data_IF_257194966796
#
_entry.id   IF_257194966796
#
_cell.length_a   1.000
_cell.length_b   1.000
_cell.length_c   1.000
_cell.angle_alpha   90.00
_cell.angle_beta   90.00
_cell.angle_gamma   90.00
#
_symmetry.space_group_name_H-M   'P 1'
#
loop_
_entity.id
_entity.type
_entity.pdbx_description
1 polymer ?
#
# COMPACT_ATOMS: atom_id res chain seq x y z
N UNK A 1 -33.10 -71.45 2.14
CA UNK A 1 -32.91 -70.43 3.51
C UNK A 1 -31.68 -69.67 3.38
N UNK A 2 -32.88 -68.50 3.04
CA UNK A 2 -31.91 -67.38 2.52
C UNK A 2 -31.15 -66.80 3.82
N UNK A 3 -29.76 -66.43 3.91
CA UNK A 3 -28.87 -66.14 4.43
C UNK A 3 -28.77 -64.65 4.19
N UNK A 4 -29.27 -63.81 4.89
CA UNK A 4 -29.16 -62.32 4.43
C UNK A 4 -27.90 -61.69 5.37
N UNK A 5 -27.32 -60.98 4.38
CA UNK A 5 -26.00 -60.23 4.82
C UNK A 5 -26.90 -59.07 5.97
N UNK A 6 -26.28 -58.76 7.30
CA UNK A 6 -26.69 -57.48 8.06
C UNK A 6 -25.11 -57.12 7.53
N UNK A 7 -25.10 -55.67 6.69
CA UNK A 7 -24.29 -54.75 7.00
C UNK A 7 -24.46 -53.85 7.54
N UNK A 8 -24.09 -54.30 8.97
CA UNK A 8 -23.70 -52.63 9.87
C UNK A 8 -23.30 -51.02 9.24
N UNK A 9 -24.12 -50.09 9.10
CA UNK A 9 -23.46 -49.05 8.66
C UNK A 9 -22.75 -48.68 10.35
N UNK A 10 -21.38 -48.86 9.99
CA UNK A 10 -20.64 -48.17 11.02
C UNK A 10 -21.05 -46.33 10.89
N UNK A 11 -21.85 -46.06 11.66
CA UNK A 11 -21.84 -44.24 11.60
C UNK A 11 -20.64 -43.34 11.95
N UNK A 12 -19.96 -43.39 10.86
CA UNK A 12 -18.10 -42.55 11.43
C UNK A 12 -18.97 -41.16 12.30
N UNK A 13 -18.81 -40.54 13.47
CA UNK A 13 -18.87 -39.55 13.69
C UNK A 13 -18.41 -38.18 13.32
N UNK A 14 -18.46 -37.53 12.19
CA UNK A 14 -18.19 -36.22 11.34
C UNK A 14 -17.92 -35.73 12.63
N UNK A 15 -16.96 -34.78 12.75
CA UNK A 15 -16.48 -34.13 13.62
C UNK A 15 -17.04 -32.88 13.28
N UNK A 16 -17.71 -32.08 13.87
CA UNK A 16 -18.46 -30.73 13.92
C UNK A 16 -17.89 -29.89 14.51
N UNK A 17 -16.60 -29.26 13.76
CA UNK A 17 -15.96 -28.32 14.05
C UNK A 17 -16.65 -27.23 14.80
N UNK A 18 -17.33 -26.81 15.73
CA UNK A 18 -17.71 -25.64 16.11
C UNK A 18 -16.98 -24.41 16.09
N UNK A 19 -17.54 -23.92 14.56
CA UNK A 19 -17.01 -22.28 14.25
C UNK A 19 -16.93 -21.55 15.74
N UNK A 20 -15.70 -20.68 15.36
CA UNK A 20 -15.88 -19.62 16.92
C UNK A 20 -14.68 -18.66 16.48
N UNK A 21 -15.31 -16.95 16.49
CA UNK A 21 -14.26 -16.30 16.42
C UNK A 21 -13.13 -15.91 17.29
N UNK A 22 -12.07 -16.26 16.90
CA UNK A 22 -10.95 -16.84 17.23
C UNK A 22 -10.09 -15.71 17.89
N UNK A 23 -10.06 -14.36 17.34
CA UNK A 23 -9.40 -13.54 17.67
C UNK A 23 -10.25 -11.80 17.20
N UNK A 24 -10.04 -10.44 17.88
CA UNK A 24 -10.79 -9.71 17.74
C UNK A 24 -9.89 -8.08 17.84
N UNK A 25 -9.69 -7.28 16.65
CA UNK A 25 -9.08 -6.54 17.26
C UNK A 25 -9.73 -4.66 17.65
N UNK A 26 -9.55 -3.83 18.08
CA UNK A 26 -10.55 -3.03 18.54
C UNK A 26 -9.90 -1.54 18.72
N UNK A 27 -10.53 -0.83 18.16
CA UNK A 27 -9.65 1.05 17.85
C UNK A 27 -11.48 1.15 18.64
N UNK A 28 -11.20 3.04 18.87
CA UNK A 28 -12.29 2.56 19.55
C UNK A 28 -12.41 4.40 19.51
N UNK A 29 -13.59 5.28 19.51
CA UNK A 29 -13.69 6.38 19.61
C UNK A 29 -13.07 7.50 20.38
N UNK A 30 -13.32 7.18 21.99
CA UNK A 30 -12.85 7.56 23.02
C UNK A 30 -11.22 7.17 23.66
N UNK A 31 -10.54 6.22 22.43
CA UNK A 31 -9.68 5.88 22.65
C UNK A 31 -9.23 4.79 24.26
N UNK A 32 -10.22 4.45 24.60
CA UNK A 32 -10.05 3.17 25.63
C UNK A 32 -9.94 2.16 25.20
N UNK A 33 -9.70 1.42 23.48
CA UNK A 33 -8.64 0.82 22.76
C UNK A 33 -8.11 1.30 21.46
N UNK A 34 -7.17 0.99 21.26
CA UNK A 34 -5.80 1.15 20.07
C UNK A 34 -5.27 0.46 19.55
N UNK A 35 -5.66 0.02 18.57
CA UNK A 35 -5.60 -1.80 17.63
C UNK A 35 -5.11 -2.56 19.33
N UNK A 36 -6.00 -2.86 20.01
CA UNK A 36 -6.07 -4.16 21.17
C UNK A 36 -6.54 -5.11 20.91
N UNK A 37 -6.34 -6.17 20.68
CA UNK A 37 -6.58 -7.57 20.80
C UNK A 37 -7.80 -7.63 22.03
N UNK A 38 -8.53 -8.52 21.84
CA UNK A 38 -9.72 -8.69 22.87
C UNK A 38 -9.78 -10.30 23.15
N UNK A 39 -8.86 -10.94 24.19
CA UNK A 39 -8.69 -12.31 24.53
C UNK A 39 -9.99 -12.72 25.23
N UNK A 40 -10.84 -13.48 24.08
CA UNK A 40 -12.03 -14.01 24.90
C UNK A 40 -11.95 -14.87 26.13
N UNK A 41 -11.57 -14.91 26.92
CA UNK A 41 -12.18 -16.10 27.99
C UNK A 41 -12.65 -16.89 27.79
N UNK A 42 -12.19 -18.50 28.17
CA UNK A 42 -12.72 -19.37 27.42
C UNK A 42 -14.07 -19.76 27.44
N UNK A 43 -15.18 -18.57 28.38
CA UNK A 43 -16.47 -18.98 28.62
C UNK A 43 -17.64 -18.13 27.51
N UNK A 44 -16.81 -16.89 26.77
CA UNK A 44 -17.62 -16.32 26.14
C UNK A 44 -17.20 -16.14 24.33
N UNK A 45 -16.77 -17.28 24.10
CA UNK A 45 -16.89 -17.18 22.59
C UNK A 45 -18.01 -17.47 21.63
N UNK A 46 -17.92 -16.41 20.87
CA UNK A 46 -19.36 -16.30 19.90
C UNK A 46 -19.71 -17.93 19.50
N UNK A 47 -20.46 -18.81 20.00
CA UNK A 47 -20.67 -19.55 19.31
C UNK A 47 -21.70 -19.30 18.01
N UNK A 48 -21.67 -20.31 16.68
CA UNK A 48 -22.34 -20.23 16.05
C UNK A 48 -23.76 -21.09 15.95
N UNK A 49 -24.51 -20.54 16.27
CA UNK A 49 -26.19 -21.12 15.95
C UNK A 49 -26.55 -21.75 15.22
N UNK A 50 -27.19 -22.88 15.05
CA UNK A 50 -28.17 -22.99 13.88
C UNK A 50 -29.58 -22.37 13.53
N UNK A 51 -29.61 -21.84 12.46
CA UNK A 51 -30.46 -20.35 11.87
C UNK A 51 -31.96 -20.86 12.38
N UNK A 52 -32.54 -21.38 13.12
CA UNK A 52 -33.71 -22.05 13.03
C UNK A 52 -34.80 -21.25 13.06
N UNK A 53 -34.21 -19.66 13.65
CA UNK A 53 -35.22 -18.54 13.27
C UNK A 53 -35.07 -17.29 12.94
N UNK A 54 -35.17 -16.48 11.46
CA UNK A 54 -35.19 -15.56 11.41
C UNK A 54 -35.41 -14.35 12.25
N UNK A 55 -34.51 -14.42 13.79
CA UNK A 55 -34.62 -13.02 14.75
C UNK A 55 -34.40 -11.99 14.13
N UNK A 56 -35.40 -10.63 13.78
CA UNK A 56 -34.95 -9.47 13.24
C UNK A 56 -34.16 -8.54 13.76
N UNK A 57 -32.76 -9.42 14.11
CA UNK A 57 -31.59 -8.45 14.17
C UNK A 57 -31.81 -6.82 13.61
N UNK A 58 -31.91 -5.55 13.88
CA UNK A 58 -31.35 -4.44 13.85
C UNK A 58 -29.99 -4.14 12.69
N UNK A 59 -29.51 -4.94 12.54
CA UNK A 59 -27.83 -5.37 11.80
C UNK A 59 -27.74 -6.58 12.05
N UNK A 60 -27.88 -7.15 10.02
CA UNK A 60 -27.25 -8.32 9.93
C UNK A 60 -26.20 -8.16 9.10
N UNK A 61 -25.10 -8.91 9.46
CA UNK A 61 -24.00 -9.10 8.13
C UNK A 61 -23.80 -10.74 7.67
N UNK A 62 -24.01 -10.53 6.39
CA UNK A 62 -24.00 -11.50 5.94
C UNK A 62 -22.61 -12.22 4.83
N UNK A 63 -22.01 -13.18 5.00
CA UNK A 63 -20.67 -13.28 4.02
C UNK A 63 -21.40 -14.70 3.45
N UNK A 64 -20.40 -14.15 1.60
CA UNK A 64 -20.33 -14.99 1.14
C UNK A 64 -19.29 -15.45 0.42
N UNK A 65 -18.28 -16.53 0.71
CA UNK A 65 -17.44 -17.12 0.66
C UNK A 65 -17.15 -17.88 -0.91
N UNK A 66 -18.23 -17.86 -1.75
CA UNK A 66 -18.58 -18.29 -2.60
C UNK A 66 -18.30 -17.48 -3.66
N UNK A 67 -18.62 -16.08 -3.89
CA UNK A 67 -18.33 -14.79 -4.65
C UNK A 67 -16.88 -14.24 -4.20
N UNK A 68 -15.87 -14.67 -5.11
CA UNK A 68 -14.52 -14.00 -4.81
C UNK A 68 -14.20 -13.13 -5.52
N UNK A 69 -13.70 -12.09 -5.35
CA UNK A 69 -13.02 -10.90 -6.08
C UNK A 69 -11.46 -10.79 -5.94
N UNK A 70 -10.90 -9.98 -5.69
CA UNK A 70 -9.10 -9.47 -5.99
C UNK A 70 -8.80 -9.93 -4.77
N UNK A 71 -7.23 -10.39 -5.31
CA UNK A 71 -6.48 -10.92 -3.93
C UNK A 71 -5.81 -9.02 -3.93
N UNK A 72 -5.65 -9.04 -1.68
CA UNK A 72 -5.04 -8.09 -1.85
C UNK A 72 -3.36 -8.40 -1.48
N UNK A 73 -3.20 -7.75 -1.72
CA UNK A 73 -1.34 -7.23 -2.24
C UNK A 73 -0.61 -6.94 -0.93
N UNK A 74 -1.74 -6.01 0.08
CA UNK A 74 -0.92 -5.32 1.34
C UNK A 74 -1.11 -3.90 1.54
N UNK A 75 -1.23 -3.88 2.88
CA UNK A 75 -0.90 -2.37 3.20
C UNK A 75 -0.01 -1.76 3.95
N UNK A 76 0.70 -0.30 4.32
CA UNK A 76 1.64 0.26 4.60
C UNK A 76 1.72 1.70 4.29
N UNK A 77 3.02 2.30 4.15
CA UNK A 77 3.08 3.13 3.72
C UNK A 77 4.75 3.35 2.94
N UNK A 78 5.18 4.94 2.95
CA UNK A 78 6.22 5.19 1.92
C UNK A 78 7.68 5.09 2.95
N UNK A 79 8.71 4.58 2.72
CA UNK A 79 9.99 4.86 3.26
C UNK A 79 10.53 6.10 2.85
N UNK A 80 10.41 6.98 2.84
CA UNK A 80 10.87 8.56 2.74
C UNK A 80 11.79 8.64 3.49
N UNK A 81 13.06 10.17 3.51
CA UNK A 81 13.64 10.07 3.87
C UNK A 81 13.78 10.40 5.68
N UNK A 82 13.51 9.32 6.43
CA UNK A 82 13.04 9.69 8.17
C UNK A 82 14.14 8.85 9.06
N UNK A 83 13.98 9.40 9.82
CA UNK A 83 14.75 8.45 11.23
C UNK A 83 13.77 7.56 11.59
N UNK A 84 13.58 6.48 11.04
CA UNK A 84 12.91 5.49 12.08
C UNK A 84 13.99 5.07 12.85
N UNK A 85 15.52 5.59 12.42
CA UNK A 85 16.07 5.47 13.79
C UNK A 85 15.71 6.28 15.10
N UNK A 86 15.66 5.66 15.69
CA UNK A 86 15.41 6.50 17.10
C UNK A 86 16.51 6.52 17.44
N UNK A 87 17.00 7.07 18.76
CA UNK A 87 18.03 7.63 19.64
C UNK A 87 18.01 6.72 20.61
N UNK A 88 17.28 5.78 20.80
CA UNK A 88 16.55 4.41 21.70
C UNK A 88 16.55 3.16 20.40
N UNK A 89 17.56 2.23 20.19
CA UNK A 89 17.59 0.87 19.58
C UNK A 89 15.94 -0.04 20.07
N UNK A 90 15.83 -0.25 21.27
CA UNK A 90 14.47 -0.68 22.04
C UNK A 90 13.34 -0.17 21.41
N UNK A 91 13.14 1.14 21.49
CA UNK A 91 12.21 1.84 21.06
C UNK A 91 12.06 1.07 19.43
N UNK A 92 12.81 1.30 18.55
CA UNK A 92 13.26 1.48 16.87
C UNK A 92 12.72 -0.69 17.00
N UNK A 93 13.36 -1.31 17.52
CA UNK A 93 12.74 -2.67 17.26
C UNK A 93 11.27 -2.76 17.40
N UNK A 94 11.28 -2.49 18.95
CA UNK A 94 9.71 -2.67 19.08
C UNK A 94 8.61 -1.91 18.24
N UNK A 95 8.98 -0.48 17.52
CA UNK A 95 8.22 0.17 16.50
C UNK A 95 8.25 -0.69 15.19
N UNK A 96 9.18 -0.92 15.08
CA UNK A 96 9.41 -2.16 13.52
C UNK A 96 8.40 -3.16 13.59
N UNK A 97 8.69 -3.86 14.81
CA UNK A 97 7.98 -5.10 15.07
C UNK A 97 6.35 -5.26 15.08
N UNK A 98 6.51 -4.37 15.91
CA UNK A 98 4.69 -3.83 16.24
C UNK A 98 3.90 -3.27 14.55
N UNK A 99 4.11 -2.79 13.54
CA UNK A 99 4.22 -2.58 12.38
C UNK A 99 4.35 -3.56 11.74
N UNK A 100 5.47 -4.42 11.55
CA UNK A 100 5.61 -5.00 10.28
C UNK A 100 5.28 -6.61 10.20
N UNK A 101 5.50 -7.14 11.84
CA UNK A 101 5.59 -8.83 12.20
C UNK A 101 4.30 -9.35 11.83
N UNK A 102 4.67 -9.82 10.49
CA UNK A 102 3.01 -10.43 9.62
C UNK A 102 2.50 -11.65 10.39
N UNK A 103 3.45 -12.79 11.81
CA UNK A 103 2.78 -13.48 12.05
C UNK A 103 1.09 -13.64 12.12
N UNK A 104 0.38 -14.57 12.26
CA UNK A 104 -0.75 -14.77 12.78
C UNK A 104 -0.85 -14.96 14.66
N UNK A 105 -2.00 -14.13 14.61
CA UNK A 105 -1.86 -14.25 16.16
C UNK A 105 -1.02 -13.63 17.15
N UNK A 106 0.09 -12.35 16.30
CA UNK A 106 0.74 -11.74 16.67
C UNK A 106 0.17 -10.32 17.29
N UNK A 107 0.31 -9.64 18.45
CA UNK A 107 -0.12 -8.17 18.51
C UNK A 107 1.18 -7.31 17.73
N UNK A 108 0.68 -7.31 16.79
CA UNK A 108 1.34 -6.77 15.59
C UNK A 108 0.33 -6.57 14.31
N UNK A 109 0.28 -5.22 13.48
CA UNK A 109 -0.17 -5.06 12.46
C UNK A 109 -0.15 -5.47 11.27
N UNK A 110 1.19 -6.55 10.89
CA UNK A 110 1.74 -7.16 9.68
C UNK A 110 1.60 -6.01 8.42
N UNK A 111 1.92 -4.90 8.07
CA UNK A 111 2.28 -4.21 6.93
C UNK A 111 3.48 -5.17 6.16
N UNK A 112 2.68 -4.59 5.11
CA UNK A 112 3.62 -5.79 4.36
C UNK A 112 3.87 -5.31 2.44
N UNK A 113 3.28 -4.09 2.41
CA UNK A 113 3.70 -3.42 1.09
C UNK A 113 4.55 -1.77 1.92
N UNK A 114 5.38 -1.70 1.40
CA UNK A 114 6.44 -0.69 1.48
C UNK A 114 6.56 0.20 0.15
N UNK A 115 6.58 1.43 0.22
CA UNK A 115 6.45 2.36 -1.03
C UNK A 115 8.02 2.96 -0.73
N UNK A 116 8.94 3.12 -1.49
CA UNK A 116 10.15 3.95 -1.62
C UNK A 116 10.35 5.16 -2.70
N UNK A 117 10.57 6.41 -1.93
CA UNK A 117 11.14 7.90 -3.13
C UNK A 117 12.19 7.90 -4.20
N UNK A 118 12.24 7.42 -4.83
CA UNK A 118 13.77 7.38 -5.58
C UNK A 118 13.69 9.00 -6.43
N UNK A 119 15.16 9.21 -6.24
CA UNK A 119 15.56 10.91 -5.79
C UNK A 119 14.73 11.64 -4.72
N UNK A 120 15.32 12.75 -4.70
CA UNK A 120 14.10 13.46 -4.01
C UNK A 120 13.04 14.07 -4.01
N UNK A 121 12.40 13.84 -3.12
CA UNK A 121 10.43 13.93 -2.81
C UNK A 121 10.69 15.29 -1.75
N UNK A 122 9.22 15.74 -1.98
CA UNK A 122 9.33 16.74 -0.85
C UNK A 122 9.62 16.41 0.47
N UNK A 123 9.41 15.03 0.90
CA UNK A 123 9.57 14.23 2.15
C UNK A 123 11.40 14.37 2.41
N UNK A 124 12.14 14.81 1.61
CA UNK A 124 13.64 14.74 1.43
C UNK A 124 14.52 15.77 2.32
N UNK A 125 15.75 15.31 2.82
CA UNK A 125 16.51 15.96 3.15
C UNK A 125 17.49 17.11 2.63
N UNK A 126 17.47 16.60 1.19
CA UNK A 126 18.20 17.62 0.54
C UNK A 126 17.52 17.08 -1.29
N UNK A 127 17.95 18.31 -1.88
CA UNK A 127 17.65 17.36 -3.18
C UNK A 127 19.09 16.80 -4.21
N UNK A 128 18.31 15.49 -5.32
CA UNK A 128 19.02 14.33 -5.23
C UNK A 128 18.84 13.42 -6.30
N UNK A 129 19.27 13.27 -7.38
CA UNK A 129 18.67 12.06 -8.32
C UNK A 129 20.19 10.88 -7.95
N UNK A 130 19.55 9.44 -8.63
CA UNK A 130 20.43 8.40 -8.72
C UNK A 130 21.64 8.78 -9.93
N UNK A 131 21.29 9.70 -10.72
CA UNK A 131 22.85 10.03 -11.69
C UNK A 131 22.42 12.02 -12.30
N UNK A 132 23.29 12.36 -10.92
CA UNK A 132 23.82 14.28 -11.06
C UNK A 132 24.55 14.92 -12.47
N UNK A 133 24.95 13.35 -13.34
CA UNK A 133 25.70 13.74 -14.30
C UNK A 133 25.27 14.39 -15.60
N UNK A 134 25.15 16.20 -15.75
CA UNK A 134 24.42 16.13 -16.67
C UNK A 134 25.02 16.14 -18.14
N UNK A 135 23.91 15.70 -18.87
CA UNK A 135 23.80 14.72 -20.08
C UNK A 135 24.50 13.40 -20.41
N UNK A 136 24.43 13.04 -19.39
CA UNK A 136 25.04 11.13 -18.81
C UNK A 136 23.60 10.44 -19.46
N UNK A 137 23.38 10.20 -20.90
CA UNK A 137 22.47 9.53 -21.60
C UNK A 137 22.62 8.09 -21.46
N UNK A 138 24.03 7.67 -21.14
CA UNK A 138 24.33 6.56 -21.17
C UNK A 138 24.35 5.76 -19.25
N UNK A 139 23.63 6.88 -18.63
CA UNK A 139 24.07 6.21 -17.31
C UNK A 139 24.93 5.77 -16.50
N UNK A 140 26.53 6.23 -17.35
CA UNK A 140 27.47 5.48 -16.63
C UNK A 140 27.52 6.22 -15.04
N UNK A 141 27.67 7.49 -14.94
CA UNK A 141 27.52 7.71 -13.26
C UNK A 141 26.29 7.71 -12.42
N UNK A 142 25.43 7.12 -12.58
CA UNK A 142 24.22 6.22 -11.94
C UNK A 142 24.87 5.63 -10.60
N UNK A 143 24.27 5.87 -9.47
CA UNK A 143 24.57 5.25 -8.31
C UNK A 143 23.58 5.24 -7.09
N UNK A 144 23.37 4.15 -7.25
CA UNK A 144 22.35 3.55 -6.18
C UNK A 144 22.56 4.40 -5.01
N UNK A 145 23.78 4.17 -4.41
CA UNK A 145 24.64 5.10 -2.87
C UNK A 145 23.78 6.25 -2.80
N UNK A 146 23.43 7.19 -3.65
CA UNK A 146 23.44 7.73 -3.78
C UNK A 146 21.73 8.35 -3.40
N UNK A 147 20.94 6.95 -2.61
CA UNK A 147 19.80 7.20 -2.25
C UNK A 147 20.65 6.96 -0.81
N UNK A 148 19.70 7.41 0.29
CA UNK A 148 20.42 7.68 1.72
C UNK A 148 21.05 6.08 2.36
N UNK A 149 21.67 5.82 2.89
CA UNK A 149 21.95 4.18 3.53
C UNK A 149 21.07 3.85 4.70
N UNK A 150 20.27 4.30 5.28
CA UNK A 150 19.57 3.93 6.43
C UNK A 150 18.14 3.59 5.22
N UNK A 151 17.83 4.20 4.15
CA UNK A 151 16.93 3.35 3.30
C UNK A 151 17.22 2.09 3.51
N UNK A 152 18.04 1.15 2.65
CA UNK A 152 18.62 0.28 2.95
C UNK A 152 19.11 -0.78 4.38
N UNK A 153 19.08 0.05 5.00
CA UNK A 153 19.02 -0.35 6.53
C UNK A 153 18.07 -0.55 6.96
N UNK A 154 16.74 0.33 7.00
CA UNK A 154 15.73 0.00 7.75
C UNK A 154 14.90 -1.03 6.69
N UNK A 155 14.71 -0.99 5.26
CA UNK A 155 14.60 -1.84 4.55
C UNK A 155 15.21 -3.41 4.74
N UNK A 156 16.01 -3.42 4.92
CA UNK A 156 16.73 -5.20 5.74
C UNK A 156 16.18 -5.32 7.11
N UNK A 157 16.18 -4.32 8.01
CA UNK A 157 15.56 -4.35 9.36
C UNK A 157 14.01 -4.94 9.50
N UNK A 158 12.87 -4.36 8.66
CA UNK A 158 11.93 -4.64 8.53
C UNK A 158 12.18 -6.27 7.61
N UNK A 159 12.92 -6.55 6.65
CA UNK A 159 12.75 -8.19 6.04
C UNK A 159 13.21 -8.82 7.13
N UNK A 160 13.82 -9.05 8.11
CA UNK A 160 14.32 -9.55 9.01
C UNK A 160 12.90 -10.06 10.16
N UNK A 161 11.93 -8.86 10.09
CA UNK A 161 10.83 -9.14 10.47
C UNK A 161 9.37 -9.56 9.59
N UNK A 162 9.84 -9.27 8.75
CA UNK A 162 8.51 -9.80 7.52
C UNK A 162 9.09 -10.14 6.42
N UNK A 163 9.23 -10.93 6.26
CA UNK A 163 9.50 -12.36 4.70
C UNK A 163 8.73 -12.26 3.98
N UNK A 164 7.84 -11.45 3.74
CA UNK A 164 6.59 -11.22 3.15
C UNK A 164 6.03 -9.86 2.23
N UNK A 165 7.23 -9.24 2.66
CA UNK A 165 7.54 -7.35 2.67
C UNK A 165 7.66 -7.59 0.86
N UNK A 166 6.66 -6.47 0.38
CA UNK A 166 6.57 -6.12 -0.97
C UNK A 166 6.95 -4.53 -1.07
N UNK A 167 8.14 -4.55 -1.93
CA UNK A 167 8.50 -3.34 -2.36
C UNK A 167 8.29 -2.62 -3.61
N UNK A 168 7.60 -1.52 -3.62
CA UNK A 168 7.44 -0.72 -5.00
C UNK A 168 8.28 0.65 -4.52
N UNK A 169 9.07 0.74 -6.25
CA UNK A 169 10.05 2.29 -6.23
C UNK A 169 9.19 3.29 -7.12
N UNK A 170 9.21 3.78 -6.57
CA UNK A 170 8.52 5.40 -7.28
C UNK A 170 9.10 6.40 -7.38
N UNK A 171 9.03 6.80 -8.99
CA UNK A 171 9.96 7.97 -8.90
C UNK A 171 9.62 9.18 -8.55
N UNK A 172 9.76 10.09 -7.80
CA UNK A 172 9.56 11.79 -7.69
C UNK A 172 9.80 12.20 -8.97
N UNK A 173 11.17 12.37 -8.99
CA UNK A 173 11.93 12.84 -9.80
C UNK A 173 12.69 12.43 -10.94
N UNK A 174 13.12 12.92 -12.36
CA UNK A 174 14.05 12.70 -13.35
C UNK A 174 15.16 13.20 -13.54
N UNK A 175 16.51 12.86 -13.32
CA UNK A 175 17.90 13.14 -13.02
C UNK A 175 18.32 14.31 -12.94
N UNK A 176 19.11 14.09 -12.07
CA UNK A 176 19.73 15.87 -11.84
C UNK A 176 20.93 15.45 -12.42
N UNK A 177 22.53 16.77 -12.57
CA UNK A 177 22.26 17.91 -12.16
C UNK A 177 22.90 19.45 -13.01
N UNK A 178 22.43 19.97 -13.76
CA UNK A 178 20.93 20.93 -13.34
C UNK A 178 19.71 19.74 -14.22
N UNK A 179 19.31 19.09 -13.10
CA UNK A 179 17.56 18.55 -14.29
C UNK A 179 17.81 18.32 -15.39
N UNK A 180 18.85 17.58 -16.49
CA UNK A 180 18.67 17.46 -17.74
C UNK A 180 17.85 17.16 -18.60
N UNK A 181 17.68 16.12 -17.71
CA UNK A 181 15.87 15.54 -18.90
C UNK A 181 14.75 17.18 -18.75
N UNK A 182 14.70 17.76 -18.03
CA UNK A 182 13.53 18.35 -18.38
C UNK A 182 13.53 19.87 -18.77
N UNK A 183 12.34 20.40 -19.62
CA UNK A 183 12.97 21.37 -20.01
C UNK A 183 12.94 22.30 -19.18
N UNK A 184 12.64 22.86 -17.80
CA UNK A 184 12.73 23.60 -16.75
C UNK A 184 14.01 24.02 -16.39
N UNK A 185 14.76 23.13 -16.91
CA UNK A 185 16.22 22.65 -16.21
C UNK A 185 15.92 22.73 -14.56
N UNK A 186 15.32 22.60 -13.70
CA UNK A 186 15.12 22.43 -12.62
C UNK A 186 14.73 21.06 -11.86
N UNK A 187 15.00 20.48 -10.78
CA UNK A 187 14.11 19.54 -10.02
C UNK A 187 12.75 19.82 -9.68
N UNK A 188 12.29 21.09 -9.41
CA UNK A 188 11.20 21.20 -8.97
C UNK A 188 10.24 21.29 -10.26
N UNK A 189 9.17 20.86 -10.88
CA UNK A 189 8.40 21.76 -11.33
C UNK A 189 8.90 21.53 -13.13
N UNK A 190 8.21 21.54 -13.95
CA UNK A 190 8.32 21.35 -15.32
C UNK A 190 7.78 19.95 -16.08
N UNK A 191 8.47 19.55 -17.48
CA UNK A 191 8.08 18.34 -18.03
C UNK A 191 9.07 18.51 -18.46
N UNK A 192 9.03 16.50 -18.85
CA UNK A 192 10.44 15.60 -19.31
C UNK A 192 10.52 16.01 -20.88
N UNK A 193 11.55 16.45 -21.28
CA UNK A 193 11.47 16.59 -22.64
C UNK A 193 11.60 15.87 -23.67
N UNK A 194 11.43 15.72 -24.82
CA UNK A 194 10.83 14.88 -25.86
C UNK A 194 12.21 14.22 -26.01
N UNK A 195 13.27 14.52 -26.18
CA UNK A 195 14.23 13.88 -26.58
C UNK A 195 15.03 13.15 -25.56
N UNK A 196 14.38 13.17 -24.12
CA UNK A 196 15.09 12.16 -23.16
C UNK A 196 13.94 10.91 -23.05
N UNK A 197 12.83 10.93 -23.58
CA UNK A 197 11.86 9.95 -23.10
C UNK A 197 12.56 8.52 -23.67
N UNK A 198 13.38 8.62 -24.39
CA UNK A 198 14.34 7.25 -25.03
C UNK A 198 15.02 6.93 -23.92
N UNK A 199 16.00 7.73 -23.60
CA UNK A 199 16.56 7.29 -22.59
C UNK A 199 15.97 7.40 -20.90
N UNK A 200 15.24 8.01 -20.32
CA UNK A 200 15.02 7.84 -18.83
C UNK A 200 14.27 6.28 -18.43
N UNK A 201 13.41 5.32 -19.73
CA UNK A 201 13.64 3.95 -19.29
C UNK A 201 14.76 3.01 -18.84
N UNK A 202 16.12 3.62 -19.47
CA UNK A 202 17.12 2.90 -18.60
C UNK A 202 17.98 3.39 -17.28
N UNK A 203 17.38 4.61 -16.91
CA UNK A 203 17.30 5.31 -15.67
C UNK A 203 16.37 4.03 -14.87
N UNK A 204 15.32 3.86 -15.19
CA UNK A 204 14.48 3.20 -14.40
C UNK A 204 14.63 1.77 -14.29
N UNK A 205 15.49 1.25 -15.12
CA UNK A 205 16.10 0.05 -15.10
C UNK A 205 17.04 -0.04 -14.51
N UNK A 206 18.18 1.05 -14.55
CA UNK A 206 19.17 0.78 -13.26
C UNK A 206 18.82 0.96 -11.82
N UNK A 207 17.72 1.38 -11.37
CA UNK A 207 17.40 1.75 -9.73
C UNK A 207 16.58 0.10 -9.71
N UNK A 208 16.13 -0.65 -10.84
CA UNK A 208 15.40 -2.13 -10.23
C UNK A 208 16.66 -2.80 -10.03
N UNK A 209 17.46 -3.23 -10.89
CA UNK A 209 19.05 -3.59 -10.63
C UNK A 209 19.51 -3.46 -9.98
N UNK A 210 19.98 -2.00 -8.98
CA UNK A 210 20.60 -1.50 -8.40
C UNK A 210 19.49 -1.89 -6.68
N UNK A 211 18.01 -2.02 -6.78
CA UNK A 211 17.45 -2.22 -5.44
C UNK A 211 17.67 -3.89 -5.65
N UNK A 212 17.52 -4.33 -6.84
CA UNK A 212 18.39 -6.09 -6.51
C UNK A 212 19.37 -6.34 -6.24
N UNK A 213 20.45 -5.64 -6.54
CA UNK A 213 21.93 -6.02 -6.20
C UNK A 213 22.06 -5.26 -4.42
N UNK A 214 21.29 -4.49 -4.44
CA UNK A 214 21.15 -4.57 -3.02
C UNK A 214 20.45 -5.74 -1.93
N UNK A 215 20.05 -6.17 -2.60
CA UNK A 215 19.14 -7.23 -2.25
C UNK A 215 17.38 -7.14 -1.63
N UNK A 216 16.67 -6.34 -2.30
CA UNK A 216 15.26 -5.70 -2.41
C UNK A 216 14.76 -6.42 -3.58
N UNK A 217 14.50 -7.36 -4.02
CA UNK A 217 13.53 -7.47 -5.21
C UNK A 217 12.48 -6.57 -5.09
N UNK A 218 12.15 -6.11 -6.24
CA UNK A 218 11.02 -5.03 -6.36
C UNK A 218 9.93 -5.91 -6.64
N UNK A 219 8.59 -5.54 -6.30
CA UNK A 219 7.27 -6.15 -6.53
C UNK A 219 6.92 -5.03 -7.85
N UNK A 220 6.99 -3.95 -7.55
CA UNK A 220 6.73 -3.01 -8.59
C UNK A 220 8.07 -1.87 -8.69
N UNK A 221 7.45 -0.54 -9.90
CA UNK A 221 8.71 0.47 -10.52
C UNK A 221 6.96 1.38 -10.83
N UNK A 222 7.14 2.13 -10.49
CA UNK A 222 6.19 3.32 -11.58
C UNK A 222 7.55 4.09 -12.57
N UNK A 223 6.78 4.75 -13.11
CA UNK A 223 7.20 5.72 -14.11
C UNK A 223 7.77 7.10 -13.77
N UNK A 224 6.67 7.97 -13.09
CA UNK A 224 6.51 9.46 -12.12
C UNK A 224 5.20 9.35 -10.69
N UNK A 225 5.78 9.90 -10.21
CA UNK A 225 4.79 9.88 -9.02
C UNK A 225 3.80 11.50 -9.88
N UNK A 226 3.19 10.94 -9.72
CA UNK A 226 1.86 12.43 -9.86
C UNK A 226 2.11 13.37 -10.95
N UNK A 227 2.01 12.77 -12.23
CA UNK A 227 2.37 13.26 -13.40
C UNK A 227 1.71 14.35 -14.08
N UNK A 228 0.67 14.72 -13.24
CA UNK A 228 -0.01 15.70 -14.20
C UNK A 228 0.67 16.84 -12.85
N UNK A 229 1.02 16.78 -11.73
CA UNK A 229 1.43 17.30 -10.48
C UNK A 229 2.65 18.56 -11.64
N UNK A 230 2.87 19.81 -11.13
CA UNK A 230 4.05 20.72 -11.56
C UNK A 230 4.20 21.85 -10.27
N UNK A 231 4.38 21.08 -8.85
CA UNK A 231 4.99 22.16 -8.05
C UNK A 231 6.42 22.72 -7.85
N UNK A 232 6.54 23.99 -7.88
CA UNK A 232 7.83 24.77 -8.36
C UNK A 232 9.01 24.69 -7.06
N UNK A 233 8.01 23.92 -5.89
CA UNK A 233 8.79 24.70 -4.35
C UNK A 233 9.59 22.85 -4.42
N UNK A 234 9.28 21.90 -4.74
CA UNK A 234 9.65 20.22 -4.74
C UNK A 234 9.36 19.55 -5.71
N UNK A 235 10.77 18.80 -6.09
CA UNK A 235 10.61 17.95 -7.05
C UNK A 235 9.11 17.24 -7.64
N UNK A 236 8.52 17.47 -8.59
CA UNK A 236 8.10 16.97 -9.53
C UNK A 236 8.39 17.18 -11.25
N UNK A 237 7.68 15.68 -11.63
CA UNK A 237 7.50 16.33 -13.44
C UNK A 237 6.30 15.77 -14.38
N UNK A 238 5.77 16.71 -15.05
CA UNK A 238 4.94 17.09 -16.07
C UNK A 238 5.11 15.14 -17.14
N UNK A 239 3.99 14.79 -17.60
CA UNK A 239 4.18 13.69 -18.23
C UNK A 239 3.31 13.49 -18.58
N UNK A 240 2.51 13.37 -19.76
CA UNK A 240 1.45 13.00 -20.85
C UNK A 240 1.01 11.61 -21.03
N UNK A 241 0.38 11.17 -20.66
CA UNK A 241 -0.51 9.53 -20.80
C UNK A 241 0.47 8.64 -21.98
N UNK A 242 0.25 9.36 -22.95
CA UNK A 242 0.83 8.67 -24.36
C UNK A 242 2.93 8.69 -24.30
N UNK A 243 3.25 9.85 -23.31
CA UNK A 243 4.55 9.69 -23.04
C UNK A 243 4.82 8.79 -22.12
N UNK A 244 4.49 8.96 -20.85
CA UNK A 244 4.45 7.38 -19.51
C UNK A 244 4.06 6.57 -20.24
N UNK A 245 3.04 5.67 -21.01
CA UNK A 245 3.00 4.58 -22.13
C UNK A 245 4.32 3.91 -22.79
N UNK A 246 4.50 5.11 -23.55
CA UNK A 246 5.95 5.07 -24.24
C UNK A 246 7.25 4.55 -23.70
N UNK A 247 7.56 5.26 -22.40
CA UNK A 247 8.46 4.88 -21.71
C UNK A 247 8.03 3.92 -20.77
N UNK A 248 7.01 3.55 -20.38
CA UNK A 248 6.49 1.67 -19.74
C UNK A 248 6.92 0.60 -20.90
N UNK A 249 6.56 0.83 -22.00
CA UNK A 249 6.90 -0.11 -23.12
C UNK A 249 8.29 -0.14 -23.41
N UNK A 250 8.92 1.07 -23.61
CA UNK A 250 10.49 0.81 -23.23
C UNK A 250 10.39 -0.17 -22.39
N UNK A 251 10.68 0.07 -21.02
CA UNK A 251 10.94 -0.35 -19.38
C UNK A 251 10.34 -1.46 -19.75
N UNK A 252 9.31 -1.92 -20.39
CA UNK A 252 9.21 -3.56 -19.85
C UNK A 252 10.21 -4.01 -21.43
N UNK A 253 10.19 -3.85 -22.52
CA UNK A 253 11.30 -4.48 -22.98
C UNK A 253 12.80 -4.47 -22.39
N UNK A 254 13.06 -3.51 -21.45
CA UNK A 254 14.13 -3.64 -20.84
C UNK A 254 14.36 -4.67 -19.60
N UNK A 255 13.37 -4.71 -18.71
CA UNK A 255 12.83 -5.36 -17.50
C UNK A 255 12.94 -6.80 -18.36
N UNK A 256 11.90 -6.96 -19.71
CA UNK A 256 12.41 -8.58 -19.86
C UNK A 256 13.82 -9.09 -20.09
N UNK A 257 14.36 -8.33 -21.12
CA UNK A 257 15.71 -8.75 -21.50
C UNK A 257 16.60 -9.20 -20.43
N UNK A 258 16.67 -8.26 -19.40
CA UNK A 258 17.20 -8.70 -18.27
C UNK A 258 16.68 -9.24 -17.13
N UNK A 259 15.87 -10.11 -17.09
CA UNK A 259 15.19 -11.65 -16.60
C UNK A 259 14.28 -11.18 -15.30
N UNK A 260 13.97 -9.35 -15.07
CA UNK A 260 13.26 -8.98 -14.24
C UNK A 260 11.55 -8.65 -14.89
N UNK A 261 11.07 -10.09 -15.48
CA UNK A 261 9.85 -9.79 -16.04
C UNK A 261 8.48 -9.63 -14.95
N UNK A 262 8.99 -10.01 -13.97
CA UNK A 262 8.25 -10.33 -12.94
C UNK A 262 7.53 -8.75 -12.09
N UNK A 263 8.44 -8.00 -12.09
CA UNK A 263 8.40 -6.46 -11.91
C UNK A 263 7.67 -6.13 -12.36
N UNK A 264 6.20 -5.51 -11.80
CA UNK A 264 5.17 -4.65 -12.52
C UNK A 264 5.67 -3.13 -12.79
N UNK A 265 5.36 -2.80 -13.81
CA UNK A 265 5.39 -1.44 -14.34
C UNK A 265 3.93 -1.00 -13.68
N UNK A 266 3.91 0.31 -12.94
CA UNK A 266 2.70 0.67 -12.48
C UNK A 266 2.78 2.23 -12.80
N UNK A 267 1.91 3.17 -13.18
CA UNK A 267 2.00 4.56 -14.13
C UNK A 267 0.37 4.80 -12.98
N UNK A 268 0.25 6.24 -13.88
CA UNK A 268 -1.09 7.09 -13.85
C UNK A 268 -0.40 8.06 -12.19
N UNK A 269 -0.08 6.61 -11.00
CA UNK A 269 0.53 7.65 -9.51
C UNK A 269 0.11 9.02 -8.91
N UNK A 270 -1.79 8.95 -9.48
CA UNK A 270 -2.10 10.67 -8.88
C UNK A 270 -4.04 10.37 -8.48
N UNK A 271 -4.25 11.37 -8.44
CA UNK A 271 -5.59 11.75 -7.89
C UNK A 271 -6.99 10.53 -8.98
N UNK A 272 -8.01 10.58 -7.52
CA UNK A 272 -9.31 9.64 -8.03
C UNK A 272 -9.79 10.58 -9.02
N UNK A 273 -9.70 12.02 -9.44
CA UNK A 273 -10.55 12.66 -10.02
C UNK A 273 -10.66 12.26 -11.48
N UNK A 274 -9.66 12.18 -11.72
CA UNK A 274 -9.06 11.93 -13.41
C UNK A 274 -9.12 10.41 -14.00
N UNK A 275 -9.82 9.67 -12.95
CA UNK A 275 -9.60 8.28 -13.13
C UNK A 275 -10.31 7.61 -14.88
N UNK A 276 -11.38 8.46 -15.47
CA UNK A 276 -11.17 7.97 -16.26
C UNK A 276 -11.12 8.75 -17.74
N UNK A 277 -10.07 9.41 -17.65
CA UNK A 277 -9.02 9.73 -18.92
C UNK A 277 -7.54 9.64 -19.05
N UNK A 278 -6.80 10.18 -18.05
CA UNK A 278 -5.74 9.82 -17.82
C UNK A 278 -5.12 8.51 -17.98
N UNK A 279 -5.40 7.39 -16.84
CA UNK A 279 -5.03 5.71 -16.81
C UNK A 279 -5.84 4.93 -17.98
N UNK A 280 -6.51 5.57 -18.18
CA UNK A 280 -7.63 4.82 -19.54
C UNK A 280 -6.89 4.75 -20.48
N UNK A 281 -6.00 6.19 -21.08
CA UNK A 281 -5.18 6.72 -22.53
C UNK A 281 -3.82 5.38 -21.83
N UNK A 282 -3.42 5.80 -20.66
CA UNK A 282 -2.23 5.15 -20.35
C UNK A 282 -2.09 3.77 -20.95
N UNK A 283 -3.70 2.53 -20.55
CA UNK A 283 -2.95 1.56 -20.65
C UNK A 283 -3.47 1.02 -22.26
N UNK A 284 -4.32 1.95 -22.26
CA UNK A 284 -4.79 1.56 -23.56
C UNK A 284 -3.73 1.37 -24.49
N UNK A 285 -2.68 1.86 -25.04
CA UNK A 285 -1.49 2.13 -25.66
C UNK A 285 -0.07 1.06 -25.31
N UNK A 286 -0.32 0.85 -24.49
CA UNK A 286 1.04 -0.80 -24.75
C UNK A 286 0.24 -1.69 -23.69
N UNK A 287 0.85 -3.31 -23.64
CA UNK A 287 0.69 -4.47 -23.04
C UNK A 287 1.74 -4.33 -21.59
N UNK A 288 2.37 -3.20 -21.61
CA UNK A 288 3.30 -3.16 -20.38
C UNK A 288 3.12 -2.61 -18.89
N UNK A 289 1.94 -1.88 -19.38
CA UNK A 289 1.65 -1.05 -17.95
C UNK A 289 -0.13 -2.16 -17.94
N UNK A 290 0.22 -2.82 -16.91
CA UNK A 290 -1.11 -3.88 -16.40
C UNK A 290 -1.78 -3.02 -15.23
N UNK A 291 -1.65 -2.10 -14.58
CA UNK A 291 -2.06 -1.12 -13.63
C UNK A 291 -2.36 -0.09 -13.65
N UNK A 292 -3.92 0.60 -12.83
CA UNK A 292 -3.44 1.91 -12.49
C UNK A 292 -3.61 2.43 -11.10
N UNK A 293 -2.70 3.13 -10.67
CA UNK A 293 -2.68 3.30 -9.23
C UNK A 293 -3.03 4.75 -9.09
N UNK A 294 -3.77 5.15 -7.38
CA UNK A 294 -4.35 6.09 -7.49
C UNK A 294 -3.82 6.73 -5.87
N UNK A 295 -4.07 8.45 -5.78
CA UNK A 295 -4.21 8.79 -4.54
C UNK A 295 -5.25 9.52 -3.92
N UNK A 296 -5.38 9.97 -2.67
CA UNK A 296 -6.90 10.09 -2.17
C UNK A 296 -7.32 12.03 -2.27
N UNK A 297 -6.15 12.57 -2.88
CA UNK A 297 -5.96 14.19 -2.68
C UNK A 297 -7.31 14.87 -3.14
N UNK A 298 -7.52 14.46 -3.91
CA UNK A 298 -8.87 14.35 -5.30
C UNK A 298 -9.71 13.85 -5.76
N UNK A 299 -10.73 14.00 -5.97
CA UNK A 299 -11.83 13.37 -6.14
C UNK A 299 -12.36 12.57 -5.09
N UNK A 300 -13.42 11.40 -5.06
CA UNK A 300 -13.29 10.43 -4.37
C UNK A 300 -13.15 8.57 -4.86
N UNK A 301 -13.48 7.76 -4.06
CA UNK A 301 -13.48 6.27 -4.08
C UNK A 301 -13.52 5.73 -4.97
N UNK A 302 -14.99 6.24 -5.13
CA UNK A 302 -15.76 5.13 -6.61
C UNK A 302 -15.47 5.51 -7.59
N UNK A 303 -14.67 6.52 -8.01
CA UNK A 303 -14.26 7.16 -9.48
C UNK A 303 -13.15 5.95 -9.88
N UNK A 304 -12.63 4.99 -9.18
CA UNK A 304 -11.78 3.77 -9.73
C UNK A 304 -12.46 3.04 -10.55
N UNK A 305 -14.25 3.37 -10.46
CA UNK A 305 -15.14 2.08 -11.26
C UNK A 305 -14.94 2.35 -12.30
N UNK A 306 -14.77 3.76 -12.91
CA UNK A 306 -15.09 4.49 -13.91
C UNK A 306 -13.82 3.98 -15.00
N UNK A 307 -12.38 3.84 -14.34
CA UNK A 307 -10.88 3.10 -14.46
C UNK A 307 -11.88 1.60 -14.64
N UNK A 308 -12.20 0.79 -13.73
CA UNK A 308 -12.31 -1.02 -13.85
C UNK A 308 -13.28 -0.84 -14.88
N UNK A 309 -14.24 -0.14 -15.20
CA UNK A 309 -15.64 -0.71 -15.63
C UNK A 309 -14.54 -0.66 -17.26
N UNK A 310 -13.97 0.36 -17.76
CA UNK A 310 -13.40 1.30 -19.19
C UNK A 310 -12.12 -0.43 -18.80
N UNK A 311 -11.13 -0.89 -18.53
CA UNK A 311 -9.99 -1.81 -18.40
C UNK A 311 -9.96 -2.60 -17.61
N UNK A 312 -11.32 -3.80 -16.98
CA UNK A 312 -11.55 -4.52 -16.22
C UNK A 312 -10.51 -6.02 -16.26
N UNK A 313 -9.03 -6.01 -16.84
CA UNK A 313 -8.63 -6.82 -17.42
C UNK A 313 -6.94 -6.18 -16.16
N UNK A 314 -7.10 -4.81 -16.21
CA UNK A 314 -6.15 -3.97 -15.32
C UNK A 314 -6.61 -4.56 -14.04
N UNK A 315 -5.30 -4.32 -13.41
CA UNK A 315 -5.08 -3.88 -11.35
C UNK A 315 -5.65 -2.73 -11.05
N UNK A 316 -5.64 -2.73 -9.99
CA UNK A 316 -5.85 -1.40 -8.88
C UNK A 316 -5.09 -1.46 -7.97
N UNK A 317 -4.79 0.00 -7.47
CA UNK A 317 -3.83 0.22 -6.38
C UNK A 317 -4.03 1.64 -5.75
N UNK A 318 -4.24 1.62 -4.33
CA UNK A 318 -4.04 3.05 -4.24
C UNK A 318 -2.56 2.88 -3.24
N UNK A 319 -1.81 3.47 -3.67
CA UNK A 319 -0.50 3.90 -3.98
C UNK A 319 -0.43 5.29 -2.69
N UNK A 320 -1.04 6.43 -2.43
CA UNK A 320 -0.83 7.19 -1.49
C UNK A 320 -2.01 8.13 -1.16
N UNK A 321 -1.62 8.47 0.23
CA UNK A 321 -2.60 9.31 0.72
C UNK A 321 -1.93 9.87 2.67
N UNK A 322 -2.53 10.98 2.84
CA UNK A 322 -1.72 11.78 4.12
C UNK A 322 -2.89 11.97 5.36
N UNK A 323 -2.03 11.52 6.21
CA UNK A 323 -2.88 12.53 7.46
C UNK A 323 -2.11 13.84 7.14
N UNK A 324 -3.48 14.76 8.14
CA UNK A 324 -2.97 16.47 8.36
C UNK A 324 -2.78 16.84 10.03
N UNK A 325 -2.00 17.45 9.92
CA UNK A 325 -1.78 17.74 11.58
C UNK A 325 -2.56 18.31 11.85
N UNK A 326 -3.48 18.21 13.44
CA UNK A 326 -4.59 19.01 13.71
C UNK A 326 -6.17 18.54 13.34
N UNK A 327 -6.21 17.52 12.13
CA UNK A 327 -7.06 17.14 12.05
C UNK A 327 -8.35 15.96 13.14
N UNK A 328 -9.82 15.72 13.24
CA UNK A 328 -10.13 15.03 14.00
C UNK A 328 -10.07 13.61 14.24
N UNK A 329 -9.57 13.32 15.17
CA UNK A 329 -9.54 11.66 15.43
C UNK A 329 -10.40 10.64 15.01
N UNK A 330 -11.34 11.32 15.14
CA UNK A 330 -12.10 9.86 15.12
C UNK A 330 -13.24 10.24 13.36
N UNK A 331 -13.21 11.17 13.12
CA UNK A 331 -13.24 11.53 11.91
C UNK A 331 -12.19 11.22 11.03
N UNK A 332 -11.30 11.29 10.73
CA UNK A 332 -9.99 10.53 10.00
C UNK A 332 -10.66 9.08 10.15
N UNK A 333 -10.49 8.35 11.26
CA UNK A 333 -10.96 6.98 11.18
C UNK A 333 -11.78 6.56 10.29
N UNK A 334 -12.96 7.06 10.61
CA UNK A 334 -14.41 6.62 10.06
C UNK A 334 -13.41 6.98 8.47
N UNK A 335 -13.23 8.09 8.17
CA UNK A 335 -12.96 8.37 6.67
C UNK A 335 -11.87 7.26 5.85
N UNK A 336 -10.69 7.51 6.61
CA UNK A 336 -10.27 6.19 6.14
C UNK A 336 -10.83 4.59 5.94
N UNK A 337 -11.47 4.05 6.44
CA UNK A 337 -12.12 3.21 6.69
C UNK A 337 -13.28 3.13 5.41
N UNK A 338 -14.02 4.41 5.44
CA UNK A 338 -14.80 3.91 4.28
C UNK A 338 -14.26 4.47 2.89
N UNK A 339 -13.26 5.35 3.30
CA UNK A 339 -12.83 5.68 1.13
C UNK A 339 -11.17 4.90 1.65
N UNK A 340 -9.90 4.48 2.15
CA UNK A 340 -8.86 3.75 1.58
C UNK A 340 -9.26 2.45 2.27
N UNK A 341 -9.78 1.75 3.25
CA UNK A 341 -9.36 0.32 3.86
C UNK A 341 -10.63 -0.57 3.44
N UNK A 342 -11.59 0.05 3.37
CA UNK A 342 -13.08 -0.74 3.04
C UNK A 342 -13.05 -0.50 1.92
N UNK A 343 -13.34 1.37 1.50
CA UNK A 343 -13.76 1.62 0.43
C UNK A 343 -13.13 1.38 -0.88
N UNK A 344 -11.57 1.40 -1.07
CA UNK A 344 -10.66 1.45 -2.30
C UNK A 344 -10.89 0.25 -2.74
N UNK A 345 -11.20 -1.09 -2.10
CA UNK A 345 -10.97 -1.87 -1.88
C UNK A 345 -12.45 -2.48 -2.57
N UNK A 346 -13.28 -2.10 -2.16
CA UNK A 346 -14.81 -2.24 -2.53
C UNK A 346 -14.85 -2.00 -3.77
N UNK A 347 -13.76 -0.67 -4.33
CA UNK A 347 -13.74 -0.23 -5.95
C UNK A 347 -12.25 -0.81 -6.38
N UNK A 348 -12.82 -2.28 -6.24
CA UNK A 348 -11.58 -2.71 -7.24
C UNK A 348 -9.76 -2.73 -6.57
N UNK A 349 -9.29 -1.99 -6.18
CA UNK A 349 -7.94 -2.00 -4.99
C UNK A 349 -7.47 -2.92 -4.87
N UNK A 350 -6.45 -3.10 -4.95
CA UNK A 350 -5.55 -4.32 -4.29
C UNK A 350 -4.52 -3.81 -2.85
N UNK A 351 -4.68 -3.05 -2.58
CA UNK A 351 -3.34 -2.40 -1.75
C UNK A 351 -4.65 -1.12 -1.23
N UNK A 352 -3.50 -0.50 -0.04
CA UNK A 352 -3.90 0.80 0.61
C UNK A 352 -2.32 1.48 1.18
N UNK A 353 -1.46 2.36 0.88
CA UNK A 353 -0.38 2.98 1.38
C UNK A 353 -0.93 4.46 1.93
N UNK A 354 -0.11 4.38 3.03
CA UNK A 354 -0.28 6.09 3.20
C UNK A 354 1.07 6.57 2.84
N UNK A 355 1.48 7.83 2.92
CA UNK A 355 1.96 8.95 2.26
C UNK A 355 3.58 8.33 3.39
N UNK A 356 4.20 9.26 4.55
CA UNK A 356 5.06 9.03 5.40
C UNK A 356 4.63 7.99 6.47
N UNK A 357 5.71 6.97 6.56
CA UNK A 357 5.54 6.06 7.58
C UNK A 357 6.09 6.71 8.79
N UNK A 358 7.01 7.70 8.88
CA UNK A 358 7.54 8.43 10.23
C UNK A 358 7.52 9.74 9.90
N UNK A 359 7.11 10.96 10.84
CA UNK A 359 7.32 12.40 10.74
C UNK A 359 7.27 12.56 12.41
N UNK A 360 7.92 13.85 12.38
CA UNK A 360 8.16 14.58 14.15
C UNK A 360 6.41 14.94 14.27
N UNK A 361 6.41 15.79 15.28
CA UNK A 361 5.26 16.49 15.52
C UNK A 361 4.62 17.73 14.97
N UNK A 362 5.76 18.19 14.18
CA UNK A 362 5.51 19.74 13.11
C UNK A 362 5.56 18.68 11.91
N UNK A 363 5.27 17.71 11.32
CA UNK A 363 5.65 17.06 9.90
C UNK A 363 6.63 16.75 9.37
N UNK A 364 8.24 17.07 10.33
CA UNK A 364 9.12 16.75 9.52
C UNK A 364 9.80 15.38 9.62
N UNK A 365 11.12 14.98 8.44
CA UNK A 365 11.28 16.14 7.61
C UNK A 365 10.75 16.70 6.50
N UNK A 366 10.65 17.79 5.96
CA UNK A 366 10.48 18.35 4.76
C UNK A 366 11.48 18.75 3.97
N UNK A 367 11.62 18.95 2.66
CA UNK A 367 12.43 19.63 1.97
C UNK A 367 12.47 21.08 1.95
N UNK A 368 13.89 21.46 2.44
CA UNK A 368 13.82 23.08 2.34
C UNK A 368 13.15 23.50 1.36
N UNK A 369 11.95 25.08 1.93
CA UNK A 369 11.65 25.26 1.02
C UNK A 369 10.19 24.44 0.18
N UNK A 370 9.98 23.32 0.84
CA UNK A 370 8.73 22.86 0.15
C UNK A 370 7.72 22.67 0.68
N UNK A 371 6.40 22.95 -0.01
CA UNK A 371 5.32 23.59 0.45
C UNK A 371 3.90 22.24 -0.18
N UNK A 372 3.89 21.78 0.64
CA UNK A 372 3.23 19.95 0.87
C UNK A 372 2.37 20.27 2.55
N UNK A 373 1.29 19.35 1.91
CA UNK A 373 -0.12 19.46 2.88
C UNK A 373 -0.38 20.60 3.53
N UNK A 374 -0.73 21.66 3.18
CA UNK A 374 -1.66 22.54 3.32
C UNK A 374 -1.02 23.61 4.25
N UNK A 375 -1.62 24.31 4.81
CA UNK A 375 -1.35 24.81 6.14
C UNK A 375 -1.08 23.86 7.75
N UNK A 376 -1.57 22.41 7.60
CA UNK A 376 -2.08 22.05 8.78
C UNK A 376 -0.63 21.28 8.60
N UNK A 377 0.58 20.67 7.60
CA UNK A 377 1.42 20.02 7.70
C UNK A 377 0.98 17.98 7.59
N UNK A 378 1.71 17.73 7.20
CA UNK A 378 2.09 16.17 6.80
C UNK A 378 1.73 15.67 7.95
N UNK A 379 0.80 14.54 8.58
CA UNK A 379 0.80 13.45 9.36
C UNK A 379 1.37 12.11 9.01
N UNK A 380 2.78 11.56 9.24
CA UNK A 380 2.78 10.01 9.24
C UNK A 380 2.02 8.79 9.97
N UNK A 381 2.51 7.71 10.04
CA UNK A 381 1.72 6.82 10.52
C UNK A 381 1.73 7.01 12.11
N UNK A 382 3.16 7.50 12.49
CA UNK A 382 4.21 7.36 13.69
C UNK A 382 4.42 8.83 13.58
N UNK A 383 4.13 9.39 14.85
CA UNK A 383 5.21 10.44 15.27
C UNK A 383 6.32 9.98 16.31
N UNK A 384 7.30 10.09 15.74
CA UNK A 384 8.83 10.37 16.51
C UNK A 384 9.08 11.47 16.85
N UNK A 385 10.16 11.34 18.37
CA UNK A 385 10.74 12.08 19.27
C UNK A 385 12.02 12.65 18.94
N UNK A 386 12.53 13.51 18.87
CA UNK A 386 14.31 13.71 18.93
C UNK A 386 14.83 13.00 20.04
N UNK A 387 14.22 12.25 21.10
CA UNK A 387 14.44 11.45 22.32
C UNK A 387 14.51 10.23 22.02
N UNK A 388 13.35 9.93 21.15
CA UNK A 388 13.61 8.25 20.56
C UNK A 388 12.12 7.70 21.03
N UNK A 389 11.36 8.78 22.10
CA UNK A 389 10.04 8.22 22.15
C UNK A 389 8.97 8.33 20.69
N UNK A 390 8.16 7.60 20.98
CA UNK A 390 6.93 7.80 19.88
C UNK A 390 5.49 7.57 19.38
N UNK A 391 4.60 7.94 18.99
CA UNK A 391 3.01 7.33 19.26
C UNK A 391 2.30 7.37 17.83
N UNK A 392 1.80 6.31 17.90
CA UNK A 392 0.97 5.78 16.29
C UNK A 392 -0.33 7.04 16.45
N UNK A 393 -0.40 7.47 15.66
CA UNK A 393 -1.66 7.93 14.89
C UNK A 393 -2.53 7.21 14.13
N UNK A 394 -4.10 8.28 14.24
CA UNK A 394 -5.42 7.48 13.99
C UNK A 394 -5.07 6.94 12.57
N UNK A 395 -4.09 7.40 11.45
CA UNK A 395 -3.48 6.90 10.03
C UNK A 395 -3.13 5.09 10.85
N UNK A 396 -2.12 4.85 11.43
CA UNK A 396 -1.67 3.65 11.68
C UNK A 396 -2.68 2.65 12.17
N UNK A 397 -3.61 3.34 13.56
CA UNK A 397 -4.52 2.29 13.94
C UNK A 397 -5.89 2.06 13.10
N UNK A 398 -6.43 2.70 12.08
CA UNK A 398 -7.29 2.60 10.97
C UNK A 398 -7.09 1.46 10.26
N UNK A 399 -5.53 1.73 9.82
CA UNK A 399 -5.32 0.65 8.52
C UNK A 399 -4.16 -0.67 9.26
N UNK A 400 -4.09 -0.67 10.63
CA UNK A 400 -3.93 -2.00 11.56
C UNK A 400 -4.68 -2.94 11.51
N UNK A 401 -6.19 -2.56 11.29
CA UNK A 401 -6.98 -3.39 11.46
C UNK A 401 -7.65 -3.93 10.09
N UNK A 402 -7.42 -3.17 8.87
CA UNK A 402 -7.45 -3.33 7.46
C UNK A 402 -6.03 -4.36 7.29
N UNK A 403 -5.37 -4.40 7.27
CA UNK A 403 -3.48 -5.35 7.22
C UNK A 403 -3.79 -6.30 8.13
N UNK A 404 -4.44 -6.39 9.47
CA UNK A 404 -4.37 -7.30 10.21
C UNK A 404 -5.58 -8.38 9.62
N UNK A 405 -6.76 -8.09 9.02
CA UNK A 405 -7.67 -9.20 8.31
C UNK A 405 -7.10 -10.07 7.12
N UNK A 406 -6.43 -9.58 6.73
CA UNK A 406 -5.55 -9.82 5.43
C UNK A 406 -4.32 -10.46 5.25
N UNK A 407 -3.83 -10.58 6.54
CA UNK A 407 -2.54 -11.94 6.90
C UNK A 407 -2.37 -12.64 6.67
N UNK A 408 -1.83 -13.53 6.05
CA UNK A 408 -1.71 -14.97 5.90
C UNK A 408 -1.68 -16.00 7.15
N UNK A 409 -2.56 -17.07 6.86
CA UNK A 409 -2.22 -17.80 8.31
C UNK A 409 -1.08 -18.93 8.82
N UNK A 410 -0.65 -18.83 7.81
CA UNK A 410 0.86 -19.82 7.90
C UNK A 410 1.60 -19.08 6.87
N UNK A 411 2.64 -19.22 7.59
CA UNK A 411 4.40 -18.54 6.83
C UNK A 411 4.26 -19.47 5.01
N UNK A 412 4.71 -18.08 4.68
CA UNK A 412 4.34 -18.02 3.20
C UNK A 412 3.05 -19.01 2.72
N UNK A 413 2.26 -18.08 3.45
CA UNK A 413 0.68 -18.26 2.58
C UNK A 413 0.17 -17.45 1.95
N UNK A 414 -1.23 -17.50 1.21
CA UNK A 414 -1.54 -16.39 0.78
C UNK A 414 -2.11 -15.33 1.44
N UNK A 415 -1.78 -14.44 1.33
CA UNK A 415 -2.78 -12.68 1.34
C UNK A 415 -4.10 -12.89 1.23
N UNK A 416 -5.17 -12.18 2.02
CA UNK A 416 -6.46 -12.30 2.10
C UNK A 416 -6.98 -11.92 0.58
N UNK A 417 -8.31 -12.74 -0.12
CA UNK A 417 -8.43 -12.07 -1.00
C UNK A 417 -10.08 -11.52 -0.84
N UNK A 418 -10.76 -10.67 -1.10
CA UNK A 418 -11.79 -10.28 -0.83
C UNK A 418 -13.01 -10.92 -1.62
N UNK A 419 -14.15 -11.28 -0.47
CA UNK A 419 -15.34 -11.91 -1.02
C UNK A 419 -16.51 -11.30 -0.77
N UNK A 420 -17.57 -11.67 -0.99
CA UNK A 420 -18.64 -10.59 -1.33
C UNK A 420 -19.21 -10.88 0.90
N UNK A 421 -19.46 -9.81 1.23
CA UNK A 421 -20.56 -8.87 2.59
C UNK A 421 -21.58 -8.50 1.77
N UNK A 422 -22.44 -8.29 2.48
CA UNK A 422 -23.79 -7.49 2.74
C UNK A 422 -24.32 -7.35 3.88
N UNK A 423 -24.58 -5.86 4.49
CA UNK A 423 -24.83 -5.47 5.81
C UNK A 423 -25.87 -5.07 5.40
N UNK A 424 -27.30 -5.67 6.10
CA UNK A 424 -28.96 -5.18 5.87
C UNK A 424 -29.93 -5.41 7.34
N UNK A 425 -30.75 -4.78 7.38
CA UNK A 425 -31.45 -4.65 8.50
C UNK A 425 -31.71 -3.02 8.59
N UNK A 426 -32.83 -2.30 9.30
CA UNK A 426 -33.34 -1.18 9.89
C UNK A 426 -32.09 -0.48 10.34
N UNK A 427 -30.84 -1.05 10.68
CA UNK A 427 -29.66 0.07 10.98
C UNK A 427 -28.54 -0.68 10.45
N UNK A 428 -28.47 -0.92 9.30
CA UNK A 428 -27.53 -2.42 8.35
C UNK A 428 -26.57 -0.67 8.05
N UNK A 429 -27.35 0.67 7.77
CA UNK A 429 -26.51 1.65 7.33
C UNK A 429 -25.58 2.43 8.05
N UNK A 430 -25.47 2.01 9.89
CA UNK A 430 -24.89 2.61 10.61
C UNK A 430 -23.48 1.65 10.29
N UNK A 431 -23.31 0.65 9.85
CA UNK A 431 -22.32 -0.47 9.81
C UNK A 431 -21.27 -0.53 8.48
N UNK A 432 -20.54 -0.12 8.29
CA UNK A 432 -19.65 -0.84 6.90
C UNK A 432 -18.73 -1.95 7.46
N UNK A 433 -18.67 -2.82 6.38
CA UNK A 433 -17.94 -4.10 6.84
C UNK A 433 -17.43 -4.56 5.11
N UNK A 434 -15.97 -4.68 5.47
CA UNK A 434 -15.48 -5.69 4.48
C UNK A 434 -14.99 -7.48 4.85
N UNK A 435 -15.10 -8.43 3.76
CA UNK A 435 -14.45 -9.33 4.24
C UNK A 435 -13.66 -10.01 3.10
N UNK A 436 -12.69 -11.17 3.46
CA UNK A 436 -11.89 -11.81 3.08
C UNK A 436 -11.82 -12.95 3.61
N UNK A 437 -11.33 -13.98 2.69
CA UNK A 437 -10.84 -14.90 2.79
C UNK A 437 -9.19 -15.19 3.13
N UNK A 438 -8.77 -15.85 3.59
CA UNK A 438 -7.17 -16.17 4.51
C UNK A 438 -7.32 -17.59 3.93
N UNK A 439 -6.59 -18.42 3.04
CA UNK A 439 -6.10 -19.51 2.97
C UNK A 439 -5.16 -20.37 3.53
N UNK A 440 -4.72 -21.10 4.05
CA UNK A 440 -3.75 -22.46 3.93
C UNK A 440 -2.92 -22.37 2.71
N UNK A 441 -1.89 -22.64 3.23
CA UNK A 441 -0.64 -23.22 2.33
C UNK A 441 -0.53 -24.62 1.90
N UNK A 442 -1.42 -25.65 3.09
CA UNK A 442 -1.51 -26.74 2.54
C UNK A 442 -3.19 -27.63 2.48
N UNK A 443 -3.91 -26.23 2.04
CA UNK A 443 -5.53 -26.85 1.71
C UNK A 443 -5.77 -27.29 0.04
#
# INVERSE_FOLDING_TARGET
>A
MELYFLIMCALIPRRVQTQQIYDVWQTTWDRSSLFTSFPRTTSTAIKFNSSTNSVPTSVNIVVDDTVEYQDIVGFGGSLSEQRLYTANSGNYWNLLNYMFNPTDGANAAGLSYVRVPIGASDFSASVYSLDDSKGDTSFHSFNINRAPAYLFEVLRDIQTINDLLKVVIIFFYLASQPAWMKDSGTMNGGSIKPDMVSFYPTYLLKAVEGFQAMGFPLYAVSIQNEPQNSNPTYPTCTIAPDVEAQIGSALRSLLNDNGLSNVKIIGYEHNWDDAGAYPVTLVCAPWSIQTSTFHCYEGNVDNQDVFHNAEPSKDVYLTECTGTLGSDWWGDIKWYMDNLWIGALEHNAKSGLMWNITLDGNGNPMLPGAVSCNKGGCRGLVTVNNDGSYSFNQDFYSMAQASKAIIPKDSGGPFGKRIHVSVTGSLGWTLRAGAYITRRKKS
#
